data_IF_411278241048
#
_entry.id   IF_411278241048
#
_cell.length_a   1.000
_cell.length_b   1.000
_cell.length_c   1.000
_cell.angle_alpha   90.00
_cell.angle_beta   90.00
_cell.angle_gamma   90.00
#
_symmetry.space_group_name_H-M   'P 1'
#
loop_
_entity.id
_entity.type
_entity.pdbx_description
1 polymer ?
#
# COMPACT_ATOMS: atom_id res chain seq x y z
N UNK A 1 8.45 17.57 5.91
CA UNK A 1 8.41 15.64 5.32
C UNK A 1 7.97 15.93 3.85
N UNK A 2 7.86 15.37 2.54
CA UNK A 2 7.68 15.39 1.16
C UNK A 2 7.40 13.81 0.76
N UNK A 3 6.28 13.67 0.07
CA UNK A 3 6.02 12.38 -0.58
C UNK A 3 5.66 13.22 -1.81
N UNK A 4 6.49 12.73 -3.00
CA UNK A 4 6.11 13.89 -4.22
C UNK A 4 5.98 14.91 -4.36
N UNK A 5 4.97 15.11 -4.48
CA UNK A 5 4.76 16.80 -4.29
C UNK A 5 3.85 17.43 -3.09
N UNK A 6 3.69 16.18 -2.25
CA UNK A 6 2.78 16.36 -1.32
C UNK A 6 3.59 16.39 0.26
N UNK A 7 3.00 17.93 0.74
CA UNK A 7 3.50 18.61 1.72
C UNK A 7 3.25 17.98 2.87
N UNK A 8 4.09 17.46 3.72
CA UNK A 8 3.61 17.48 5.24
C UNK A 8 4.04 18.34 6.08
N UNK A 9 3.99 18.16 7.72
CA UNK A 9 4.80 18.72 8.48
C UNK A 9 6.00 17.63 8.97
N UNK A 10 7.02 18.92 9.85
CA UNK A 10 8.16 17.65 9.97
C UNK A 10 8.21 16.80 10.26
N UNK A 11 6.87 16.01 11.45
CA UNK A 11 6.80 15.09 12.03
C UNK A 11 5.29 14.40 11.53
N UNK A 12 4.66 14.13 10.85
CA UNK A 12 3.35 13.90 10.29
C UNK A 12 2.95 12.72 10.81
N UNK A 13 1.39 12.86 10.87
CA UNK A 13 0.84 11.60 11.76
C UNK A 13 0.00 10.52 10.61
N UNK A 14 0.35 9.74 10.14
CA UNK A 14 -0.64 8.63 9.18
C UNK A 14 -1.43 8.14 9.74
N UNK A 15 -2.51 7.42 9.39
CA UNK A 15 -3.43 6.80 9.81
C UNK A 15 -2.86 5.11 8.94
N UNK A 16 -2.29 4.27 9.61
CA UNK A 16 -1.97 3.10 9.17
C UNK A 16 -3.45 2.25 8.57
N UNK A 17 -3.02 1.35 7.38
CA UNK A 17 -4.08 0.77 6.70
C UNK A 17 -4.44 -0.47 7.57
N UNK A 18 -6.05 -0.77 7.85
CA UNK A 18 -6.25 -2.32 8.82
C UNK A 18 -7.57 -1.84 8.47
N UNK A 19 -7.56 -3.16 7.77
CA UNK A 19 -8.96 -4.49 7.46
C UNK A 19 -10.47 -4.44 8.49
N UNK A 20 -11.26 -4.45 8.23
CA UNK A 20 -12.68 -3.80 8.71
C UNK A 20 -12.33 -3.04 9.79
N UNK A 21 -11.48 -1.55 9.72
CA UNK A 21 -10.93 -0.79 10.23
C UNK A 21 -10.72 0.59 9.42
N UNK A 22 -10.32 0.70 8.78
CA UNK A 22 -10.16 2.26 8.14
C UNK A 22 -11.26 2.15 7.02
N UNK A 23 -12.52 2.31 7.16
CA UNK A 23 -13.44 2.58 6.32
C UNK A 23 -13.25 4.42 6.55
N UNK A 24 -14.57 4.65 5.67
CA UNK A 24 -14.43 6.03 4.94
C UNK A 24 -14.92 6.35 6.46
N UNK A 25 -15.72 6.21 7.55
CA UNK A 25 -16.04 6.87 8.94
C UNK A 25 -15.10 7.01 9.74
N UNK A 26 -14.30 5.99 9.26
CA UNK A 26 -13.42 6.13 10.73
C UNK A 26 -12.11 6.99 10.21
N UNK A 27 -11.80 6.93 8.64
CA UNK A 27 -10.76 7.61 7.97
C UNK A 27 -10.98 9.28 8.23
N UNK A 28 -12.28 9.60 8.08
CA UNK A 28 -12.54 11.24 8.46
C UNK A 28 -12.68 11.54 9.93
N UNK A 29 -12.79 10.51 10.93
CA UNK A 29 -12.80 10.82 12.63
C UNK A 29 -11.07 11.04 12.33
N UNK A 30 -10.35 10.05 12.10
CA UNK A 30 -8.91 10.43 12.32
C UNK A 30 -8.26 11.55 11.78
N UNK A 31 -8.71 11.96 10.69
CA UNK A 31 -8.67 13.47 10.29
C UNK A 31 -8.88 14.63 10.82
N UNK A 32 -10.08 14.34 11.57
CA UNK A 32 -10.66 15.25 12.47
C UNK A 32 -9.36 15.40 14.02
N UNK A 33 -9.33 14.15 14.27
CA UNK A 33 -8.39 14.56 15.03
C UNK A 33 -6.97 14.61 14.72
N UNK A 34 -6.58 14.80 13.80
CA UNK A 34 -4.59 15.49 13.10
C UNK A 34 -4.48 14.62 12.69
N UNK A 35 -4.40 13.57 11.86
CA UNK A 35 -4.11 12.73 10.91
C UNK A 35 -3.68 13.09 9.34
N UNK A 36 -2.57 13.46 9.31
CA UNK A 36 -1.92 13.91 7.72
C UNK A 36 -2.38 13.18 6.33
N UNK A 37 -2.31 12.17 6.61
CA UNK A 37 -2.85 11.61 5.78
C UNK A 37 -3.89 10.49 6.17
N UNK A 38 -4.34 9.56 5.29
CA UNK A 38 -5.01 8.47 5.57
C UNK A 38 -4.74 7.40 4.48
N UNK A 39 -5.23 6.02 4.92
CA UNK A 39 -5.01 5.26 3.82
C UNK A 39 -6.39 4.34 3.84
N UNK A 40 -6.86 3.62 2.50
CA UNK A 40 -8.01 2.65 2.53
C UNK A 40 -7.61 1.42 3.37
N UNK A 41 -8.26 0.57 3.70
CA UNK A 41 -8.37 -0.87 4.17
C UNK A 41 -7.94 -1.66 2.46
N UNK A 42 -6.98 -2.61 2.52
CA UNK A 42 -6.02 -3.08 1.76
C UNK A 42 -6.92 -4.08 0.61
N UNK A 43 -6.93 -3.53 -0.32
CA UNK A 43 -7.57 -4.31 -1.98
C UNK A 43 -6.99 -5.28 -2.57
N UNK A 44 -7.85 -6.31 -2.61
CA UNK A 44 -7.27 -7.50 -3.37
C UNK A 44 -7.26 -7.15 -4.76
N UNK A 45 -6.19 -7.28 -5.51
CA UNK A 45 -6.04 -6.92 -6.56
C UNK A 45 -6.56 -8.13 -7.70
N UNK A 46 -6.87 -8.84 -6.94
CA UNK A 46 -7.52 -10.03 -8.02
C UNK A 46 -8.93 -9.84 -8.13
N UNK A 47 -9.28 -9.36 -6.93
CA UNK A 47 -10.63 -8.75 -6.36
C UNK A 47 -10.87 -8.14 -7.35
N UNK A 48 -10.34 -6.74 -7.64
CA UNK A 48 -10.63 -5.80 -8.00
C UNK A 48 -10.77 -5.49 -9.19
N UNK A 49 -9.78 -6.87 -10.10
CA UNK A 49 -9.90 -7.01 -11.68
C UNK A 49 -10.94 -7.48 -11.99
N UNK A 50 -11.29 -8.08 -10.99
CA UNK A 50 -13.31 -9.01 -10.85
C UNK A 50 -14.18 -8.63 -11.18
N UNK A 51 -14.57 -7.28 -10.65
CA UNK A 51 -15.18 -6.05 -10.16
C UNK A 51 -16.11 -7.06 -9.19
N UNK A 52 -15.41 -7.61 -8.41
CA UNK A 52 -15.87 -7.83 -6.95
C UNK A 52 -16.35 -6.73 -6.06
N UNK A 53 -18.35 -6.15 -6.15
CA UNK A 53 -18.55 -5.17 -5.80
C UNK A 53 -17.90 -4.65 -4.27
N UNK A 54 -18.20 -5.56 -3.45
CA UNK A 54 -17.44 -5.00 -1.95
C UNK A 54 -16.15 -4.34 -2.30
N UNK A 55 -15.62 -5.17 -3.21
CA UNK A 55 -13.94 -4.43 -3.16
C UNK A 55 -13.84 -3.33 -3.91
N UNK A 56 -14.99 -2.79 -4.44
CA UNK A 56 -14.99 -1.54 -5.69
C UNK A 56 -15.40 -0.44 -4.45
N UNK A 57 -16.26 -1.14 -3.77
CA UNK A 57 -16.54 0.11 -2.59
C UNK A 57 -15.36 0.52 -1.48
N UNK A 58 -14.26 -0.31 -1.16
CA UNK A 58 -13.33 -0.07 -0.70
C UNK A 58 -12.31 1.40 -1.41
N UNK A 59 -12.74 1.51 -2.91
CA UNK A 59 -11.88 2.36 -3.64
C UNK A 59 -12.51 3.89 -3.40
N UNK A 60 -13.54 3.95 -2.56
CA UNK A 60 -14.50 5.39 -2.40
C UNK A 60 -13.77 6.37 -0.95
N UNK A 61 -13.33 7.60 -1.93
CA UNK A 61 -12.46 8.41 -0.94
C UNK A 61 -13.49 9.60 -1.20
N UNK A 62 -13.48 10.38 0.40
CA UNK A 62 -14.33 11.58 0.04
C UNK A 62 -13.32 13.21 0.20
N UNK A 63 -13.37 13.88 -0.08
CA UNK A 63 -12.60 15.44 -0.40
C UNK A 63 -12.34 15.20 0.92
N UNK A 64 -12.94 15.50 2.29
CA UNK A 64 -12.63 15.64 3.41
C UNK A 64 -11.31 15.19 4.18
N UNK A 65 -11.17 13.28 3.60
CA UNK A 65 -10.39 12.73 4.17
C UNK A 65 -8.86 12.83 3.20
N UNK A 66 -8.61 13.46 2.21
CA UNK A 66 -7.81 14.10 1.59
C UNK A 66 -6.30 14.98 2.26
N UNK A 67 -4.70 14.19 2.03
CA UNK A 67 -4.77 13.39 1.06
C UNK A 67 -4.75 11.95 1.59
N UNK A 68 -5.34 10.92 0.52
CA UNK A 68 -5.44 9.52 0.71
C UNK A 68 -4.46 8.71 -0.24
N UNK A 69 -4.23 7.53 0.18
CA UNK A 69 -3.53 6.69 -0.43
C UNK A 69 -4.68 5.62 -0.57
N UNK A 70 -4.76 4.74 -1.77
CA UNK A 70 -5.15 3.71 -2.32
C UNK A 70 -4.08 2.43 -1.77
N UNK A 71 -4.54 1.32 -0.71
CA UNK A 71 -3.79 0.62 -0.57
C UNK A 71 -3.64 -1.18 -1.12
N UNK A 72 -3.04 -1.75 -2.14
CA UNK A 72 -3.25 -2.65 -2.70
C UNK A 72 -2.53 -3.81 -2.29
N UNK A 73 -3.11 -5.47 -2.39
CA UNK A 73 -2.47 -6.26 -2.51
C UNK A 73 -2.71 -7.17 -3.33
N UNK A 74 -1.71 -8.16 -3.71
CA UNK A 74 -1.36 -8.86 -4.54
C UNK A 74 -0.16 -9.98 -5.11
N UNK A 75 -0.19 -11.11 -5.42
CA UNK A 75 0.83 -11.52 -5.61
C UNK A 75 1.67 -11.58 -7.33
N UNK A 76 0.70 -11.30 -8.31
CA UNK A 76 0.60 -11.40 -9.60
C UNK A 76 1.14 -9.67 -10.34
N UNK A 77 2.11 -9.54 -10.88
CA UNK A 77 2.43 -8.67 -11.26
C UNK A 77 1.39 -7.82 -12.29
N UNK A 78 0.88 -8.72 -13.82
CA UNK A 78 -0.36 -8.51 -14.21
C UNK A 78 -1.48 -7.44 -13.46
N UNK A 79 -1.81 -8.63 -12.53
CA UNK A 79 -2.96 -8.61 -11.59
C UNK A 79 -2.90 -7.06 -10.93
N UNK A 80 -1.93 -6.36 -10.26
CA UNK A 80 -1.11 -5.76 -8.94
C UNK A 80 -1.39 -4.34 -10.36
N UNK A 81 -0.92 -4.60 -11.47
CA UNK A 81 -0.48 -3.30 -12.17
C UNK A 81 -1.95 -3.06 -12.77
N UNK A 82 -2.60 -3.64 -13.27
CA UNK A 82 -4.32 -3.54 -13.83
C UNK A 82 -4.82 -2.88 -12.49
N UNK A 83 -4.71 -3.46 -11.21
CA UNK A 83 -5.85 -3.16 -10.12
C UNK A 83 -5.11 -1.65 -10.01
N UNK A 84 -3.65 -1.30 -9.95
CA UNK A 84 -3.49 -0.15 -9.61
C UNK A 84 -3.89 0.89 -10.77
N UNK A 85 -4.16 0.54 -12.11
CA UNK A 85 -5.11 1.77 -12.96
C UNK A 85 -6.24 1.45 -12.44
N UNK A 86 -7.17 0.71 -12.47
CA UNK A 86 -8.46 0.98 -11.56
C UNK A 86 -8.51 2.01 -10.68
N UNK A 87 -7.45 1.72 -9.35
CA UNK A 87 -7.56 2.45 -8.18
C UNK A 87 -7.42 3.64 -8.29
N UNK A 88 -6.53 4.18 -9.71
CA UNK A 88 -6.11 5.40 -9.99
C UNK A 88 -7.30 5.88 -10.77
N UNK A 89 -7.98 5.51 -11.36
CA UNK A 89 -9.03 6.19 -11.64
C UNK A 89 -9.80 6.54 -10.68
N UNK A 90 -10.02 5.94 -9.30
CA UNK A 90 -10.74 6.57 -7.97
C UNK A 90 -9.61 7.84 -7.67
N UNK A 91 -8.69 8.48 -8.74
CA UNK A 91 -7.72 9.65 -8.32
C UNK A 91 -7.43 9.75 -7.13
N UNK A 92 -6.66 9.25 -5.93
CA UNK A 92 -6.09 9.22 -4.78
C UNK A 92 -4.98 9.78 -4.99
N UNK A 93 -4.30 10.33 -3.94
CA UNK A 93 -2.86 10.98 -3.68
C UNK A 93 -1.67 9.99 -4.36
N UNK A 94 -2.07 8.65 -3.82
CA UNK A 94 -0.61 7.31 -3.54
C UNK A 94 -1.28 6.59 -3.69
N UNK A 95 -1.26 5.67 -4.50
CA UNK A 95 -1.43 4.16 -4.85
C UNK A 95 0.09 3.41 -4.11
N UNK A 96 -0.52 2.63 -3.05
CA UNK A 96 0.05 1.84 -1.86
C UNK A 96 0.38 0.64 -2.04
N UNK A 97 1.38 -0.15 -1.62
CA UNK A 97 1.67 -1.57 -2.04
C UNK A 97 1.40 -2.15 -0.48
N UNK A 98 0.86 -3.40 -0.61
CA UNK A 98 1.04 -3.77 0.86
C UNK A 98 1.92 -4.89 0.98
N UNK A 99 3.26 -5.08 0.98
CA UNK A 99 4.04 -6.15 1.65
C UNK A 99 4.39 -6.70 3.10
N UNK A 100 3.24 -6.39 3.91
CA UNK A 100 3.32 -6.43 5.58
C UNK A 100 2.09 -7.46 6.15
N UNK A 101 1.36 -7.68 5.49
CA UNK A 101 0.20 -8.30 6.65
C UNK A 101 0.05 -9.71 6.30
N UNK A 102 0.48 -9.91 8.10
CA UNK A 102 0.44 -11.20 7.94
C UNK A 102 -0.25 -12.80 8.25
N UNK A 103 -1.56 -12.00 7.95
CA UNK A 103 -2.39 -13.03 7.99
C UNK A 103 -2.66 -14.19 6.54
N UNK A 104 -2.62 -15.36 7.54
CA UNK A 104 -2.67 -16.09 6.33
C UNK A 104 -3.26 -16.69 5.81
N UNK A 105 -4.46 -16.48 5.51
CA UNK A 105 -5.39 -15.83 3.61
C UNK A 105 -4.64 -15.25 2.86
N UNK A 106 -3.82 -13.78 3.38
CA UNK A 106 -3.02 -13.47 2.36
C UNK A 106 -1.35 -14.21 2.36
N UNK A 107 -0.38 -14.05 3.83
CA UNK A 107 0.95 -14.49 3.74
C UNK A 107 1.10 -15.73 3.18
N UNK A 108 -0.20 -16.58 3.56
CA UNK A 108 0.19 -18.13 3.28
C UNK A 108 -0.30 -18.10 1.44
N UNK A 109 -0.49 -17.43 0.86
CA UNK A 109 -0.88 -17.33 -0.28
C UNK A 109 0.28 -16.49 -1.12
N UNK A 110 1.77 -16.10 -0.95
CA UNK A 110 2.44 -15.41 -1.03
C UNK A 110 2.03 -13.90 -1.46
N UNK A 111 1.15 -13.27 -1.04
CA UNK A 111 1.19 -12.28 -0.44
C UNK A 111 1.20 -11.13 0.11
N UNK A 112 1.58 -10.14 0.27
CA UNK A 112 1.73 -9.19 1.76
C UNK A 112 2.85 -9.78 2.11
N UNK A 113 2.99 -10.06 3.59
CA UNK A 113 4.09 -10.02 4.18
C UNK A 113 5.04 -11.26 3.93
N UNK A 114 3.83 -12.20 2.93
CA UNK A 114 4.70 -13.61 2.13
C UNK A 114 5.74 -13.38 1.25
N UNK A 115 5.64 -11.94 0.82
CA UNK A 115 6.51 -11.81 -0.36
C UNK A 115 7.82 -11.15 -0.09
N UNK A 116 7.94 -11.35 1.62
CA UNK A 116 9.31 -10.83 2.05
C UNK A 116 9.87 -11.97 1.89
N UNK A 117 9.62 -13.68 1.78
CA UNK A 117 10.26 -14.54 1.46
C UNK A 117 11.06 -14.68 -0.31
N UNK A 118 10.26 -13.98 -0.93
CA UNK A 118 10.13 -13.76 -2.80
C UNK A 118 10.84 -12.50 -2.89
N UNK A 119 11.80 -11.59 -2.93
CA UNK A 119 12.34 -10.74 -2.89
C UNK A 119 11.99 -10.32 -4.23
N UNK A 120 12.75 -11.23 -4.87
CA UNK A 120 12.83 -10.83 -6.70
C UNK A 120 11.35 -10.35 -7.28
N UNK A 121 10.58 -11.46 -6.86
CA UNK A 121 8.69 -11.49 -7.23
C UNK A 121 8.18 -10.02 -6.39
N UNK A 122 8.57 -9.40 -4.97
CA UNK A 122 8.18 -8.31 -5.15
C UNK A 122 8.39 -7.06 -5.54
N UNK A 123 10.06 -7.07 -5.94
CA UNK A 123 10.75 -6.24 -6.54
C UNK A 123 10.12 -5.59 -8.30
N UNK A 124 9.60 -7.39 -8.54
CA UNK A 124 9.07 -7.50 -10.38
C UNK A 124 7.56 -6.89 -9.83
N UNK A 125 6.56 -7.42 -9.08
CA UNK A 125 5.49 -6.75 -9.02
C UNK A 125 5.53 -4.74 -8.35
N UNK A 126 6.72 -4.44 -7.74
CA UNK A 126 6.87 -2.71 -7.53
C UNK A 126 6.45 -2.00 -8.75
N UNK A 127 8.16 -2.56 -9.51
CA UNK A 127 8.49 -2.11 -11.26
C UNK A 127 7.66 -2.37 -11.93
N UNK A 128 6.28 -2.89 -11.85
CA UNK A 128 5.15 -3.28 -12.81
C UNK A 128 4.28 -1.90 -12.55
N UNK A 129 4.01 -2.09 -11.11
CA UNK A 129 2.92 -0.90 -10.91
C UNK A 129 3.68 0.31 -10.71
N UNK A 130 4.90 0.63 -10.42
CA UNK A 130 5.62 1.67 -11.10
C UNK A 130 5.31 2.53 -12.21
N UNK A 131 5.44 1.33 -13.13
CA UNK A 131 5.39 1.42 -14.50
C UNK A 131 3.70 1.82 -15.05
N UNK A 132 2.97 1.31 -14.52
CA UNK A 132 1.28 1.13 -15.03
C UNK A 132 0.78 2.29 -14.51
N UNK A 133 0.74 3.06 -13.37
CA UNK A 133 0.42 4.43 -13.06
C UNK A 133 1.23 5.80 -12.99
N UNK A 134 0.51 6.88 -12.79
CA UNK A 134 1.16 8.71 -13.05
C UNK A 134 1.07 8.73 -11.36
N UNK A 135 0.30 8.17 -10.93
CA UNK A 135 0.71 8.57 -9.57
C UNK A 135 1.67 8.32 -8.65
N UNK A 136 2.21 8.83 -7.45
CA UNK A 136 3.32 8.30 -6.81
C UNK A 136 2.82 6.73 -5.79
N UNK A 137 4.04 6.11 -5.80
CA UNK A 137 3.37 4.53 -5.13
C UNK A 137 4.30 4.81 -4.27
N UNK A 138 3.66 4.30 -2.90
CA UNK A 138 4.72 3.48 -2.21
C UNK A 138 4.71 2.12 -1.73
N UNK A 139 5.38 2.12 -0.58
CA UNK A 139 5.14 0.50 -0.35
C UNK A 139 4.81 0.80 1.52
N UNK A 140 4.42 -0.06 1.82
CA UNK A 140 4.43 -0.49 3.22
C UNK A 140 4.77 -2.19 3.53
N UNK A 141 5.60 -2.36 4.55
CA UNK A 141 6.45 -3.62 4.70
C UNK A 141 7.17 -3.76 6.04
N UNK A 142 7.51 -4.73 6.52
CA UNK A 142 8.10 -4.90 7.61
C UNK A 142 9.51 -5.35 7.92
N UNK A 143 9.88 -5.32 8.98
CA UNK A 143 12.14 -5.33 8.90
C UNK A 143 12.42 -7.05 8.02
N UNK A 144 11.30 -7.81 8.16
CA UNK A 144 12.09 -9.08 7.39
C UNK A 144 10.45 -10.22 7.69
N UNK A 145 10.54 -11.51 6.99
CA UNK A 145 9.65 -12.47 7.22
C UNK A 145 10.02 -12.70 8.91
N UNK A 146 10.84 -12.98 9.40
CA UNK A 146 10.84 -13.81 10.51
C UNK A 146 12.08 -12.89 11.28
N UNK A 147 12.91 -13.31 12.83
CA UNK A 147 13.78 -12.76 13.10
C UNK A 147 14.85 -13.31 12.85
N UNK A 148 15.21 -14.23 12.12
CA UNK A 148 16.39 -14.84 11.23
C UNK A 148 16.71 -14.42 10.08
N UNK A 149 15.62 -13.55 9.14
CA UNK A 149 15.55 -13.15 8.01
C UNK A 149 15.01 -11.55 7.83
N UNK A 150 15.62 -10.48 8.45
CA UNK A 150 15.44 -9.15 8.80
C UNK A 150 15.99 -8.75 7.30
N UNK A 151 15.14 -8.04 6.21
CA UNK A 151 15.78 -8.42 5.01
C UNK A 151 16.15 -6.41 4.47
N UNK A 152 15.57 -5.63 5.35
CA UNK A 152 14.67 -4.53 5.59
C UNK A 152 15.85 -3.51 4.77
N UNK A 153 17.19 -3.42 5.52
CA UNK A 153 18.12 -2.33 5.16
C UNK A 153 18.51 -2.76 3.54
N UNK A 154 18.97 -3.61 2.80
CA UNK A 154 19.12 -4.42 1.63
C UNK A 154 17.83 -4.18 0.60
N UNK A 155 17.30 -4.14 1.24
CA UNK A 155 15.49 -4.04 0.95
C UNK A 155 15.33 -2.62 0.42
N UNK A 156 15.33 -1.56 1.10
CA UNK A 156 14.94 -0.64 1.10
C UNK A 156 15.79 0.39 0.01
N UNK A 157 16.96 0.18 -0.36
CA UNK A 157 17.47 0.32 -1.81
C UNK A 157 16.97 -0.58 -2.65
N UNK A 158 17.20 -2.09 -2.89
CA UNK A 158 16.02 -1.98 -4.15
C UNK A 158 14.97 -1.70 -4.52
N UNK A 159 13.88 -1.75 -3.00
CA UNK A 159 12.29 -0.83 -3.54
C UNK A 159 12.58 0.70 -4.40
N UNK A 160 13.61 1.24 -3.58
CA UNK A 160 14.03 2.57 -4.18
C UNK A 160 14.59 2.89 -5.44
N UNK A 161 15.23 1.50 -5.97
CA UNK A 161 15.45 1.52 -7.05
C UNK A 161 14.55 0.90 -8.07
N UNK A 162 13.57 0.66 -7.85
CA UNK A 162 11.98 0.21 -8.23
C UNK A 162 11.08 1.82 -8.58
N UNK A 163 11.72 3.00 -7.83
CA UNK A 163 11.21 4.18 -8.49
C UNK A 163 9.66 4.54 -7.53
N UNK A 164 10.07 4.00 -6.54
CA UNK A 164 9.31 3.82 -4.91
C UNK A 164 9.23 5.56 -4.79
N UNK A 165 8.04 6.15 -4.28
CA UNK A 165 8.50 8.01 -3.79
C UNK A 165 8.49 7.51 -2.29
N UNK A 166 7.85 6.65 -0.87
CA UNK A 166 7.99 6.37 0.32
C UNK A 166 8.18 4.97 0.51
N UNK A 167 8.80 4.52 1.81
CA UNK A 167 8.82 2.97 2.52
C UNK A 167 8.23 3.79 3.72
N UNK A 168 7.24 2.66 4.16
CA UNK A 168 6.55 2.98 5.36
C UNK A 168 6.88 1.37 6.09
N UNK A 169 7.52 0.94 7.47
CA UNK A 169 8.10 0.04 7.76
C UNK A 169 7.62 -0.17 9.14
N UNK A 170 6.38 -1.34 9.45
CA UNK A 170 6.16 -1.71 10.50
C UNK A 170 7.74 -2.70 11.49
N UNK A 171 7.87 -2.03 12.25
CA UNK A 171 9.19 -2.36 13.26
C UNK A 171 8.61 -4.01 13.85
N UNK A 172 8.40 -4.59 13.09
CA UNK A 172 8.17 -6.34 13.30
C UNK A 172 8.65 -6.85 11.97
N UNK A 173 8.87 -8.29 12.55
CA UNK A 173 9.04 -9.50 11.61
C UNK A 173 7.21 -10.54 11.64
#
# INVERSE_FOLDING_TARGET
MKIADIQFPEKPLFLAPMEDVTDPAFRLLCKKFGADMVYTEFISADALIRSVKRTEQKLTIHDEERPVAIQLYGREADAMSEAARIAEEANPEIIDLNFGCPVKKVAGKGAGAGLLRDIPKMLEITTAVVKAVKKPVTVKTRLGWDEDNKVIIDLAEQLQDCGITALAIHGRT
#
